data_IF_040423097595
#
_entry.id   IF_040423097595
#
_cell.length_a   1.000
_cell.length_b   1.000
_cell.length_c   1.000
_cell.angle_alpha   90.00
_cell.angle_beta   90.00
_cell.angle_gamma   90.00
#
_symmetry.space_group_name_H-M   'P 1'
#
loop_
_entity.id
_entity.type
_entity.pdbx_description
1 polymer ?
#
# COMPACT_ATOMS: atom_id res chain seq x y z
N UNK A 1 -11.80 -4.39 -3.74
CA UNK A 1 -10.83 -5.57 -2.90
C UNK A 1 -10.01 -5.14 -2.72
N UNK A 2 -8.68 -4.84 -1.91
CA UNK A 2 -7.44 -4.30 -1.70
C UNK A 2 -6.54 -5.84 -1.20
N UNK A 3 -5.64 -5.03 -1.63
CA UNK A 3 -4.33 -6.22 -1.44
C UNK A 3 -3.22 -5.69 -0.42
N UNK A 4 -3.16 -4.27 -0.80
CA UNK A 4 -2.22 -3.79 0.21
C UNK A 4 -2.91 -2.09 0.61
N UNK A 5 -2.30 -1.72 1.86
CA UNK A 5 -2.70 -0.35 2.46
C UNK A 5 -2.40 0.56 1.27
N UNK A 6 -1.41 0.65 1.05
CA UNK A 6 -0.70 1.66 -0.20
C UNK A 6 -1.06 1.45 -1.55
N UNK A 7 -1.70 0.81 -2.15
CA UNK A 7 -1.88 0.56 -3.51
C UNK A 7 -1.15 -0.21 -4.64
N UNK A 8 -0.20 -1.09 -4.00
CA UNK A 8 0.23 -2.04 -4.77
C UNK A 8 -0.24 -3.11 -4.26
N UNK A 9 -0.30 -3.49 -5.41
CA UNK A 9 -0.81 -5.03 -5.85
C UNK A 9 0.44 -5.68 -5.72
N UNK A 10 0.06 -6.78 -4.64
CA UNK A 10 1.11 -7.66 -3.58
C UNK A 10 0.94 -8.89 -4.74
N UNK A 11 0.00 -9.41 -5.44
CA UNK A 11 -0.21 -10.92 -6.09
C UNK A 11 0.60 -10.47 -7.17
N UNK A 12 0.74 -9.57 -8.03
CA UNK A 12 1.68 -9.61 -9.02
C UNK A 12 3.32 -9.29 -9.08
N UNK A 13 2.94 -9.22 -7.37
CA UNK A 13 5.06 -9.19 -6.95
C UNK A 13 5.85 -9.84 -7.16
N UNK A 14 6.62 -10.45 -8.66
CA UNK A 14 7.31 -11.39 -9.08
C UNK A 14 8.42 -11.71 -7.42
N UNK A 15 8.90 -10.46 -6.84
CA UNK A 15 9.59 -10.66 -5.58
C UNK A 15 9.35 -11.40 -4.31
N UNK A 16 7.65 -12.00 -4.39
CA UNK A 16 6.86 -12.37 -3.09
C UNK A 16 7.57 -13.50 -2.71
N UNK A 17 7.60 -14.51 -3.72
CA UNK A 17 8.73 -15.54 -2.90
C UNK A 17 9.93 -15.52 -2.88
N UNK A 18 10.87 -15.17 -3.49
CA UNK A 18 11.79 -14.92 -3.18
C UNK A 18 12.58 -14.08 -2.10
N UNK A 19 11.32 -13.17 -1.59
CA UNK A 19 11.95 -12.71 -0.24
C UNK A 19 11.10 -13.13 0.82
N UNK A 20 9.88 -14.32 0.90
CA UNK A 20 9.46 -15.28 1.19
C UNK A 20 8.31 -13.86 2.37
N UNK A 21 8.27 -13.35 1.19
CA UNK A 21 6.68 -12.26 1.60
C UNK A 21 5.24 -12.90 1.15
N UNK A 22 4.62 -12.77 2.92
CA UNK A 22 2.72 -13.02 2.72
C UNK A 22 2.27 -12.44 2.53
N UNK A 23 2.90 -10.87 2.10
CA UNK A 23 1.75 -9.80 1.54
C UNK A 23 1.35 -9.14 2.67
N UNK A 24 1.24 -7.66 2.36
CA UNK A 24 1.21 -6.69 3.33
C UNK A 24 -0.01 -6.85 4.17
N UNK A 25 -1.11 -7.48 4.39
CA UNK A 25 -2.54 -7.65 5.48
C UNK A 25 -2.34 -9.18 5.80
N UNK A 26 -1.06 -9.97 5.69
CA UNK A 26 -1.00 -11.02 6.53
C UNK A 26 0.23 -10.58 7.37
N UNK A 27 1.43 -9.83 6.95
CA UNK A 27 2.80 -9.63 7.92
C UNK A 27 2.25 -8.59 8.52
N UNK A 28 2.81 -8.88 10.03
CA UNK A 28 2.99 -7.59 11.03
C UNK A 28 4.12 -6.46 10.31
N UNK A 29 5.19 -6.85 10.21
CA UNK A 29 6.20 -5.76 9.65
C UNK A 29 6.51 -6.55 8.32
N UNK A 30 6.82 -5.65 7.41
CA UNK A 30 7.88 -5.43 6.45
C UNK A 30 8.88 -6.71 5.70
N UNK A 31 9.30 -7.46 5.02
CA UNK A 31 10.06 -8.27 4.66
C UNK A 31 11.74 -7.45 4.54
N UNK A 32 11.84 -6.14 4.59
CA UNK A 32 13.01 -5.17 5.01
C UNK A 32 13.10 -5.39 6.59
N UNK A 33 12.61 -5.78 7.46
CA UNK A 33 12.96 -5.37 8.92
C UNK A 33 12.53 -3.86 9.63
N UNK A 34 11.80 -3.42 8.97
CA UNK A 34 11.66 -1.75 9.17
C UNK A 34 10.02 -1.72 9.52
N UNK A 35 9.83 -0.38 9.81
CA UNK A 35 7.60 -0.41 10.02
C UNK A 35 7.58 0.49 8.58
N UNK A 36 6.52 0.06 7.74
CA UNK A 36 6.29 0.57 6.82
C UNK A 36 5.22 1.53 7.34
N UNK A 37 5.50 3.11 7.41
CA UNK A 37 4.75 4.75 7.81
C UNK A 37 3.26 4.64 6.96
N UNK A 38 3.17 4.20 5.80
CA UNK A 38 2.12 4.14 5.07
C UNK A 38 0.95 2.81 5.76
N UNK A 39 1.53 1.31 6.10
CA UNK A 39 0.96 0.62 6.80
C UNK A 39 0.62 0.70 8.24
N UNK A 40 1.51 1.63 8.99
CA UNK A 40 1.22 2.26 10.05
C UNK A 40 0.01 2.89 10.50
N UNK A 41 0.03 4.09 9.26
CA UNK A 41 -0.98 5.16 9.05
C UNK A 41 -2.00 4.32 8.99
N UNK A 42 -2.80 3.76 7.71
CA UNK A 42 -3.95 3.11 7.73
C UNK A 42 -4.71 2.27 9.20
N UNK A 43 -3.32 1.40 9.56
CA UNK A 43 -4.21 0.88 10.92
C UNK A 43 -4.41 1.67 12.07
N UNK A 44 -3.59 2.87 12.48
CA UNK A 44 -3.82 3.79 13.23
C UNK A 44 -5.31 4.25 12.97
N UNK A 45 -5.35 4.86 11.99
CA UNK A 45 -6.43 5.43 11.26
C UNK A 45 -7.61 4.31 11.35
N UNK A 46 -7.48 2.44 11.12
CA UNK A 46 -8.79 2.14 11.11
C UNK A 46 -8.56 1.85 9.65
N UNK A 47 -8.49 2.38 8.69
CA UNK A 47 -8.84 2.38 6.62
C UNK A 47 -8.08 1.09 6.53
N UNK A 48 -9.07 0.40 5.57
CA UNK A 48 -8.27 -0.46 4.73
C UNK A 48 -7.40 -0.28 3.75
N UNK A 49 -7.42 0.63 3.11
CA UNK A 49 -6.23 1.47 2.40
C UNK A 49 -6.37 2.89 2.08
N UNK A 50 -4.92 3.77 1.32
CA UNK A 50 -5.04 4.72 1.82
C UNK A 50 -6.03 5.64 0.19
N UNK A 51 -6.65 4.73 -0.40
CA UNK A 51 -7.87 5.63 -1.22
C UNK A 51 -9.37 5.81 -0.69
N UNK A 52 -9.29 5.24 1.26
CA UNK A 52 -10.51 5.47 2.13
C UNK A 52 -9.72 6.74 2.78
N UNK A 53 -8.69 7.41 2.44
CA UNK A 53 -7.76 8.89 3.62
C UNK A 53 -8.54 9.74 3.21
N UNK A 54 -9.48 10.34 4.28
CA UNK A 54 -9.47 12.19 3.54
C UNK A 54 -8.68 12.74 3.27
N UNK A 55 -7.32 12.77 3.31
CA UNK A 55 -6.32 13.21 2.88
C UNK A 55 -5.71 12.61 2.16
N UNK A 56 -6.51 11.64 1.13
CA UNK A 56 -5.87 11.14 -0.22
C UNK A 56 -5.86 12.34 -1.43
N UNK A 57 -4.74 11.70 -2.23
CA UNK A 57 -3.87 11.44 -2.41
C UNK A 57 -2.31 12.32 -1.30
N UNK A 58 -1.86 11.33 -0.14
CA UNK A 58 -1.01 12.52 0.76
C UNK A 58 0.35 12.35 0.66
N UNK A 59 1.21 13.35 0.98
CA UNK A 59 2.56 13.53 0.48
C UNK A 59 3.36 11.93 1.22
N UNK A 60 3.18 11.38 2.46
CA UNK A 60 3.87 10.12 2.82
C UNK A 60 3.91 8.71 1.44
N UNK A 61 1.87 9.06 1.04
CA UNK A 61 2.17 7.88 -0.07
C UNK A 61 2.82 8.57 -1.45
N UNK A 62 2.84 9.63 -1.97
CA UNK A 62 3.03 10.22 -3.09
C UNK A 62 4.42 10.36 -3.21
N UNK A 63 5.65 9.96 -1.91
CA UNK A 63 7.05 9.58 -1.84
C UNK A 63 7.45 8.63 -1.30
N UNK A 64 6.44 7.83 -1.12
CA UNK A 64 6.92 6.11 -1.13
C UNK A 64 7.26 5.59 -2.27
N UNK A 65 8.30 5.19 -2.19
CA UNK A 65 9.38 4.80 -3.59
C UNK A 65 10.29 5.70 -4.48
N UNK A 66 10.08 7.07 -4.47
CA UNK A 66 10.33 7.68 -5.34
C UNK A 66 12.01 7.93 -5.46
N UNK A 67 12.69 7.69 -4.09
CA UNK A 67 13.99 7.68 -3.52
C UNK A 67 14.59 6.49 -4.64
N UNK A 68 13.68 5.13 -4.81
CA UNK A 68 14.15 3.78 -5.24
C UNK A 68 13.97 3.79 -6.69
N UNK A 69 13.67 5.07 -7.57
CA UNK A 69 13.83 5.37 -8.91
C UNK A 69 11.67 4.76 -8.91
N UNK A 70 11.27 4.26 -8.48
CA UNK A 70 8.99 4.12 -8.56
C UNK A 70 8.60 4.84 -8.89
N UNK A 71 7.73 4.51 -10.21
CA UNK A 71 6.58 5.65 -10.04
C UNK A 71 5.34 5.70 -9.14
N UNK A 72 5.13 6.68 -7.88
CA UNK A 72 3.76 6.50 -7.07
C UNK A 72 2.57 7.03 -7.58
N UNK A 73 2.88 7.50 -9.01
CA UNK A 73 1.41 7.24 -9.45
C UNK A 73 0.91 5.88 -9.85
N UNK A 74 0.97 5.03 -10.40
CA UNK A 74 0.65 3.75 -10.24
C UNK A 74 0.20 3.30 -9.28
N UNK A 75 0.79 3.12 -7.66
CA UNK A 75 -0.24 2.76 -6.42
C UNK A 75 -0.99 4.04 -6.03
N UNK A 76 -1.20 5.14 -6.45
CA UNK A 76 -2.44 6.13 -6.31
C UNK A 76 -3.20 5.41 -7.17
N UNK A 77 -3.07 5.31 -8.14
CA UNK A 77 -4.10 5.11 -9.21
C UNK A 77 -4.83 3.67 -8.44
N UNK A 78 -4.28 2.55 -8.58
CA UNK A 78 -4.65 1.50 -7.95
C UNK A 78 -5.41 2.00 -6.51
N UNK A 79 -5.31 2.77 -5.24
CA UNK A 79 -5.87 3.31 -4.26
C UNK A 79 -7.15 3.66 -4.86
N UNK A 80 -7.21 4.21 -5.75
CA UNK A 80 -8.13 5.16 -6.27
C UNK A 80 -9.74 4.09 -6.69
N UNK A 81 -9.41 3.02 -7.55
CA UNK A 81 -9.83 2.27 -7.89
C UNK A 81 -10.28 1.09 -7.09
N UNK A 82 -9.75 0.89 -5.71
CA UNK A 82 -10.05 0.00 -4.63
C UNK A 82 -11.42 1.03 -4.09
N UNK A 83 -10.82 2.29 -3.58
CA UNK A 83 -11.96 3.14 -2.94
C UNK A 83 -13.38 3.30 -3.99
N UNK A 84 -13.17 2.98 -5.21
CA UNK A 84 -14.31 3.15 -5.81
C UNK A 84 -14.98 1.77 -5.86
N UNK A 85 -14.59 0.56 -5.89
CA UNK A 85 -14.74 -0.48 -5.70
C UNK A 85 -15.47 -0.91 -4.11
N UNK A 86 -15.19 -0.39 -3.08
CA UNK A 86 -15.60 -0.62 -2.06
C UNK A 86 -16.82 0.40 -1.99
N UNK A 87 -17.03 1.18 -2.21
CA UNK A 87 -18.55 1.84 -2.79
C UNK A 87 -19.73 0.87 -2.80
N UNK A 88 -19.86 0.17 -3.33
CA UNK A 88 -20.61 -0.61 -3.97
C UNK A 88 -21.60 -1.90 -3.09
#
# INVERSE_FOLDING_TARGET
MYESRCGVCCDSCERKEAVHCSGCLNMEKPFWGGLCGVKACCEEKKLNHCGECAEFPCEMLSLMGVDQGFDPTIKIEQCRKWAEEGKS
#
